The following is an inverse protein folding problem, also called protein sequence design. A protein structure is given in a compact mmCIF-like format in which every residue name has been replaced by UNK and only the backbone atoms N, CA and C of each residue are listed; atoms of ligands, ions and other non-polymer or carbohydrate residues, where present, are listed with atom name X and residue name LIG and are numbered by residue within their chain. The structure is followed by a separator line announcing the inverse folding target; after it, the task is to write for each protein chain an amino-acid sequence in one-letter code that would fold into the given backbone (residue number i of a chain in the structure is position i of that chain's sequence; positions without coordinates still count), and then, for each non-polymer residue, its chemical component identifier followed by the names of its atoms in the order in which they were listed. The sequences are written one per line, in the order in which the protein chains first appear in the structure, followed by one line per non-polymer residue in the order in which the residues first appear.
data_IF_460865309099
#
_entry.id   IF_460865309099
#
_cell.length_a   1.000
_cell.length_b   1.000
_cell.length_c   1.000
_cell.angle_alpha   90.00
_cell.angle_beta   90.00
_cell.angle_gamma   90.00
#
_symmetry.space_group_name_H-M   'P 1'
#
loop_
_entity.id
_entity.type
_entity.pdbx_description
1 polymer ?
#
# COMPACT_ATOMS: atom_id res chain seq x y z
N UNK A 1 13.96 31.26 -13.25
CA UNK A 1 13.29 30.96 -12.00
C UNK A 1 13.31 30.43 -11.42
N UNK A 2 14.29 30.67 -10.47
CA UNK A 2 15.30 29.93 -9.34
C UNK A 2 14.10 29.45 -7.82
N UNK A 3 13.47 30.33 -7.75
CA UNK A 3 11.90 29.74 -6.81
C UNK A 3 11.30 28.54 -6.57
N UNK A 4 11.06 29.12 -8.54
CA UNK A 4 10.67 27.48 -8.90
C UNK A 4 11.10 26.38 -8.94
N UNK A 5 12.55 26.00 -9.14
CA UNK A 5 13.21 25.30 -8.90
C UNK A 5 13.07 24.60 -7.84
N UNK A 6 12.97 25.42 -6.91
CA UNK A 6 13.51 25.05 -5.17
C UNK A 6 12.07 24.52 -4.88
N UNK A 7 10.67 24.72 -5.33
CA UNK A 7 9.71 24.47 -5.05
C UNK A 7 9.42 23.05 -5.12
N UNK A 8 10.53 22.24 -6.39
CA UNK A 8 10.37 21.01 -6.62
C UNK A 8 11.49 19.72 -6.14
N UNK A 9 11.65 20.73 -5.12
CA UNK A 9 12.94 19.83 -3.97
C UNK A 9 11.59 20.04 -2.48
N UNK A 10 11.79 19.34 -1.31
CA UNK A 10 10.72 18.85 0.15
C UNK A 10 11.68 20.20 0.63
N UNK A 11 10.45 20.87 1.10
CA UNK A 11 11.31 21.81 1.29
C UNK A 11 10.12 22.88 1.82
N UNK A 12 9.95 23.90 2.64
CA UNK A 12 8.67 24.47 3.17
C UNK A 12 8.86 25.76 2.57
N UNK A 13 7.81 26.89 1.95
CA UNK A 13 7.52 27.45 1.32
C UNK A 13 7.83 28.99 2.25
N UNK A 14 8.14 28.78 3.66
CA UNK A 14 8.82 29.70 4.89
C UNK A 14 10.36 29.61 4.31
N UNK A 15 10.78 28.65 4.12
CA UNK A 15 12.26 28.32 3.85
C UNK A 15 12.47 29.03 2.59
N UNK A 16 12.10 28.69 1.67
CA UNK A 16 12.18 29.02 0.46
C UNK A 16 11.71 30.90 0.19
N UNK A 17 10.93 31.43 0.58
CA UNK A 17 10.56 32.65 1.32
C UNK A 17 11.88 33.39 1.64
N UNK A 18 12.11 33.05 2.97
CA UNK A 18 13.56 33.35 3.70
C UNK A 18 14.70 33.12 2.64
N UNK A 19 14.71 32.46 1.93
CA UNK A 19 15.87 32.41 0.89
C UNK A 19 16.30 33.69 -0.13
N UNK A 20 15.01 33.68 -0.62
CA UNK A 20 15.10 34.68 -1.67
C UNK A 20 14.31 36.34 -1.45
N UNK A 21 14.05 36.28 -0.23
CA UNK A 21 13.79 37.49 0.45
C UNK A 21 12.75 37.98 -0.21
N UNK A 22 11.64 36.99 -0.28
CA UNK A 22 10.29 37.12 -0.82
C UNK A 22 9.01 36.89 0.51
N UNK A 23 7.97 37.35 0.62
CA UNK A 23 6.62 37.07 0.95
C UNK A 23 6.71 35.76 1.11
N UNK A 24 5.79 34.33 2.24
CA UNK A 24 5.43 33.05 1.33
C UNK A 24 4.02 33.10 0.72
N UNK A 25 3.38 34.68 0.27
CA UNK A 25 2.49 34.50 -0.38
C UNK A 25 2.71 34.46 -1.76
N UNK A 26 3.98 35.22 -1.89
CA UNK A 26 4.73 35.66 -3.66
C UNK A 26 5.07 34.14 -4.15
N UNK A 27 5.82 33.17 -3.25
CA UNK A 27 6.20 32.06 -3.28
C UNK A 27 5.21 30.81 -3.81
N UNK A 28 3.94 31.17 -3.25
CA UNK A 28 3.03 30.36 -3.56
C UNK A 28 2.18 31.04 -4.54
N UNK A 29 2.04 32.12 -4.84
CA UNK A 29 1.46 32.84 -6.39
C UNK A 29 2.53 31.98 -7.58
N UNK A 30 3.77 31.53 -7.49
CA UNK A 30 4.91 31.21 -8.31
C UNK A 30 4.57 29.44 -8.44
N UNK A 31 4.43 28.85 -7.25
CA UNK A 31 3.79 27.58 -7.00
C UNK A 31 3.02 27.08 -7.46
N UNK A 32 1.62 28.02 -7.58
CA UNK A 32 0.25 27.95 -8.14
C UNK A 32 0.45 28.01 -10.11
N UNK A 33 1.31 28.67 -10.95
CA UNK A 33 1.89 28.68 -11.78
C UNK A 33 2.28 27.27 -12.36
N UNK A 34 2.41 26.47 -11.64
CA UNK A 34 3.29 25.08 -12.18
C UNK A 34 1.88 24.75 -12.26
N UNK A 35 1.86 24.06 -13.23
CA UNK A 35 0.57 23.27 -14.07
C UNK A 35 0.93 21.90 -14.27
N UNK A 36 -0.02 20.77 -13.39
CA UNK A 36 0.56 19.48 -14.42
C UNK A 36 -0.63 19.31 -15.28
N UNK A 37 0.00 19.25 -16.56
CA UNK A 37 -1.14 18.93 -17.56
C UNK A 37 -1.72 17.30 -17.72
N UNK A 38 -2.93 17.12 -17.90
CA UNK A 38 -3.59 15.92 -18.23
C UNK A 38 -2.31 15.29 -18.88
N UNK A 39 -2.00 13.64 -18.74
CA UNK A 39 -1.73 13.39 -19.71
C UNK A 39 -2.04 12.97 -21.39
N UNK A 40 -1.49 12.92 -22.35
CA UNK A 40 -1.72 12.84 -23.72
C UNK A 40 -2.14 11.31 -23.83
N UNK A 41 -1.13 10.35 -23.94
CA UNK A 41 -0.98 9.03 -23.40
C UNK A 41 -1.04 8.06 -22.34
N UNK A 42 -2.27 7.53 -22.55
CA UNK A 42 -1.93 6.15 -21.68
C UNK A 42 -0.85 5.34 -21.96
N UNK A 43 -0.07 4.56 -20.86
CA UNK A 43 0.90 3.53 -21.27
C UNK A 43 0.04 2.31 -21.29
N UNK A 44 0.80 1.55 -21.10
CA UNK A 44 0.26 -0.11 -21.42
C UNK A 44 0.17 -0.43 -19.90
N UNK A 45 0.91 -0.24 -19.17
CA UNK A 45 1.36 -0.48 -17.60
C UNK A 45 0.52 0.83 -16.76
N UNK A 46 -0.11 0.70 -15.61
CA UNK A 46 -0.95 1.60 -14.96
C UNK A 46 -0.64 1.45 -13.54
N UNK A 47 -0.66 2.21 -12.27
CA UNK A 47 -1.00 1.91 -11.41
C UNK A 47 -1.95 2.97 -10.43
N UNK A 48 -2.99 2.52 -9.93
CA UNK A 48 -3.57 3.07 -8.87
C UNK A 48 -4.24 2.37 -7.47
N UNK A 49 -3.62 4.09 -6.84
CA UNK A 49 -3.78 3.72 -5.71
C UNK A 49 -4.49 5.16 -5.12
N UNK A 50 -4.74 5.15 -3.30
CA UNK A 50 -5.56 5.88 -2.55
C UNK A 50 -4.71 6.50 -1.47
N UNK A 51 -4.26 7.55 -1.77
CA UNK A 51 -3.61 8.28 -0.62
C UNK A 51 -4.31 9.51 0.17
N UNK A 52 -4.13 9.76 1.33
CA UNK A 52 -4.53 11.13 2.00
C UNK A 52 -4.32 12.12 2.07
N UNK A 53 -5.35 13.24 0.97
CA UNK A 53 -5.09 14.66 1.13
C UNK A 53 -5.96 15.19 1.35
N UNK A 54 -6.03 16.50 1.67
CA UNK A 54 -7.00 17.35 1.83
C UNK A 54 -7.33 18.88 0.92
N UNK A 55 -7.24 17.96 -0.27
CA UNK A 55 -7.87 18.93 -1.45
C UNK A 55 -8.91 18.80 -1.89
N UNK A 56 -9.71 20.31 -1.98
CA UNK A 56 -11.09 19.83 -2.12
C UNK A 56 -12.07 19.60 -0.85
N UNK A 57 -12.10 19.69 0.09
CA UNK A 57 -12.87 18.79 1.48
C UNK A 57 -12.97 17.59 1.23
N UNK A 58 -12.33 16.60 0.32
CA UNK A 58 -12.17 15.49 0.03
C UNK A 58 -10.97 14.78 1.02
N UNK A 59 -11.14 13.96 1.52
CA UNK A 59 -10.18 13.14 2.58
C UNK A 59 -9.27 12.37 1.75
N UNK A 60 -9.49 11.86 0.61
CA UNK A 60 -8.82 10.97 -0.38
C UNK A 60 -8.66 11.25 -1.72
N UNK A 61 -7.74 10.98 -2.36
CA UNK A 61 -7.50 11.41 -3.62
C UNK A 61 -6.80 9.74 -4.27
N UNK A 62 -7.06 9.99 -5.46
CA UNK A 62 -6.84 9.13 -6.78
C UNK A 62 -5.37 9.14 -7.43
N UNK A 63 -4.10 8.59 -6.83
CA UNK A 63 -3.08 8.38 -7.76
C UNK A 63 -2.73 7.39 -8.64
N UNK A 64 -3.14 8.09 -10.23
CA UNK A 64 -2.21 7.33 -11.35
C UNK A 64 -1.06 7.37 -11.72
N UNK A 65 -0.23 6.35 -12.03
CA UNK A 65 1.17 6.53 -11.62
C UNK A 65 1.59 5.69 -13.07
N UNK A 66 3.10 5.57 -13.61
CA UNK A 66 3.50 4.46 -14.43
C UNK A 66 4.76 4.15 -13.70
N UNK A 67 4.57 2.89 -13.27
CA UNK A 67 5.18 2.01 -12.40
C UNK A 67 6.96 1.50 -13.17
N UNK A 68 6.87 1.51 -14.48
CA UNK A 68 7.91 1.36 -15.36
C UNK A 68 8.56 2.43 -15.15
N UNK A 69 7.86 3.54 -15.66
CA UNK A 69 8.98 4.74 -15.14
C UNK A 69 9.18 5.60 -14.28
N UNK A 70 8.49 5.37 -13.23
CA UNK A 70 8.62 5.86 -11.76
C UNK A 70 7.79 7.47 -11.16
N UNK A 71 6.90 7.51 -12.72
CA UNK A 71 6.42 8.93 -12.61
C UNK A 71 4.75 8.90 -12.49
N UNK A 72 4.46 9.89 -11.72
CA UNK A 72 3.06 9.97 -11.63
C UNK A 72 2.32 10.76 -12.58
N UNK A 73 1.17 10.17 -13.13
CA UNK A 73 0.75 10.77 -14.57
C UNK A 73 -0.66 11.55 -14.22
N UNK A 74 -1.26 11.58 -13.17
CA UNK A 74 -2.26 12.40 -12.99
C UNK A 74 -2.26 11.97 -11.41
N UNK A 75 -3.33 13.62 -10.43
CA UNK A 75 -3.97 12.92 -9.44
C UNK A 75 -5.28 13.53 -9.27
N UNK A 76 -6.25 12.50 -9.17
CA UNK A 76 -7.65 13.04 -8.98
C UNK A 76 -8.11 13.45 -8.01
N UNK A 77 -9.16 14.46 -7.66
CA UNK A 77 -9.31 14.91 -6.52
C UNK A 77 -9.91 14.33 -5.27
N UNK A 78 -10.70 13.12 -6.18
CA UNK A 78 -10.84 12.27 -5.12
C UNK A 78 -11.28 10.85 -5.53
N UNK A 79 -11.86 9.57 -4.69
CA UNK A 79 -12.17 8.61 -5.35
C UNK A 79 -13.43 8.11 -5.92
N UNK A 80 -14.21 9.17 -6.45
CA UNK A 80 -15.38 8.37 -6.96
C UNK A 80 -15.40 7.65 -7.98
N UNK A 81 -15.92 6.51 -8.22
CA UNK A 81 -15.89 5.67 -9.29
C UNK A 81 -16.67 6.18 -10.76
N UNK A 82 -17.81 7.02 -10.40
CA UNK A 82 -18.03 7.67 -11.39
C UNK A 82 -17.17 8.54 -12.26
N UNK A 83 -16.24 9.15 -11.37
CA UNK A 83 -15.25 10.26 -11.95
C UNK A 83 -14.30 9.68 -12.69
N UNK A 84 -13.55 8.94 -11.57
CA UNK A 84 -12.58 7.76 -12.52
C UNK A 84 -12.76 7.53 -13.56
N UNK A 85 -13.85 6.44 -13.79
CA UNK A 85 -14.70 6.35 -14.89
C UNK A 85 -14.73 7.40 -15.89
N UNK A 86 -15.33 8.47 -15.53
CA UNK A 86 -15.44 9.44 -16.55
C UNK A 86 -13.99 10.06 -16.97
N UNK A 87 -12.84 9.95 -15.81
CA UNK A 87 -11.31 10.55 -16.45
C UNK A 87 -10.85 9.58 -17.36
N UNK A 88 -11.18 8.29 -17.04
CA UNK A 88 -10.33 7.53 -18.44
C UNK A 88 -10.91 7.35 -19.71
N UNK A 89 -12.76 7.31 -19.90
CA UNK A 89 -13.57 7.31 -20.99
C UNK A 89 -13.19 8.62 -21.65
N UNK A 90 -12.65 9.60 -21.46
CA UNK A 90 -12.10 10.91 -21.93
C UNK A 90 -11.08 10.55 -23.28
N UNK A 91 -9.86 9.39 -22.17
CA UNK A 91 -9.06 8.84 -23.36
C UNK A 91 -9.68 7.99 -24.64
N UNK A 92 -9.33 8.12 -25.72
CA UNK A 92 -9.71 7.43 -26.70
C UNK A 92 -10.08 5.87 -26.78
N UNK A 93 -10.77 4.91 -27.28
CA UNK A 93 -10.97 3.72 -26.82
C UNK A 93 -9.64 2.77 -27.24
N UNK A 94 -9.19 3.08 -28.20
CA UNK A 94 -7.82 2.52 -28.81
C UNK A 94 -6.85 2.58 -27.98
N UNK A 95 -6.46 3.81 -26.95
CA UNK A 95 -5.45 3.60 -26.13
C UNK A 95 -5.73 2.75 -24.77
N UNK A 96 -6.85 2.90 -24.54
CA UNK A 96 -7.65 2.34 -23.35
C UNK A 96 -7.47 0.80 -23.51
N UNK A 97 -7.67 0.33 -24.53
CA UNK A 97 -7.76 -1.43 -25.34
C UNK A 97 -6.16 -1.72 -25.34
N UNK A 98 -5.09 -0.57 -25.37
CA UNK A 98 -3.68 -1.01 -24.97
C UNK A 98 -2.89 -0.86 -23.75
N UNK A 99 -4.11 -0.45 -22.36
CA UNK A 99 -3.08 -0.74 -21.35
C UNK A 99 -3.67 -2.28 -21.23
N UNK A 100 -2.14 -2.91 -20.97
CA UNK A 100 -2.42 -4.19 -20.40
C UNK A 100 -2.83 -4.72 -19.29
N UNK A 101 -2.08 -3.92 -18.49
CA UNK A 101 -1.67 -4.29 -16.91
C UNK A 101 -2.20 -2.77 -16.13
N UNK A 102 -2.74 -3.53 -15.08
CA UNK A 102 -3.43 -2.15 -14.00
C UNK A 102 -2.96 -2.73 -12.79
N UNK A 103 -2.19 -2.47 -11.77
CA UNK A 103 -1.71 -2.60 -10.57
C UNK A 103 -2.73 -1.46 -9.76
N UNK A 104 -3.23 -2.13 -8.86
CA UNK A 104 -4.03 -1.71 -7.65
C UNK A 104 -3.94 -2.15 -6.07
N UNK A 105 -4.41 -1.49 -5.25
CA UNK A 105 -4.84 -2.15 -4.35
C UNK A 105 -6.06 -3.06 -4.01
N UNK A 106 -6.78 -3.93 -2.85
CA UNK A 106 -7.62 -5.28 -3.28
C UNK A 106 -9.01 -3.81 -3.32
N UNK A 107 -8.87 -2.54 -3.38
CA UNK A 107 -10.84 -1.85 -3.34
C UNK A 107 -11.28 -2.79 -4.54
N UNK A 108 -12.56 -3.19 -4.38
CA UNK A 108 -13.45 -2.90 -5.28
C UNK A 108 -13.88 -1.96 -6.27
N UNK A 109 -13.57 -0.69 -5.20
CA UNK A 109 -13.89 0.20 -6.17
C UNK A 109 -13.04 0.34 -7.64
N UNK A 110 -11.51 0.00 -7.42
CA UNK A 110 -10.89 0.31 -8.48
C UNK A 110 -11.02 -1.14 -9.44
N UNK A 111 -11.39 -2.00 -8.78
CA UNK A 111 -11.85 -3.21 -9.47
C UNK A 111 -12.93 -3.30 -10.60
N UNK A 112 -13.95 -2.23 -10.06
CA UNK A 112 -14.90 -1.87 -10.97
C UNK A 112 -14.70 -0.83 -11.96
N UNK A 113 -14.04 0.33 -11.74
CA UNK A 113 -13.02 1.10 -12.30
C UNK A 113 -12.64 0.49 -13.60
N UNK A 114 -11.67 -0.76 -13.15
CA UNK A 114 -10.80 -1.33 -14.25
C UNK A 114 -11.06 -1.91 -15.48
N UNK A 115 -12.34 -2.91 -14.87
CA UNK A 115 -12.91 -4.18 -15.66
C UNK A 115 -14.02 -3.21 -16.67
N UNK A 116 -14.32 -1.94 -16.24
CA UNK A 116 -15.46 -0.97 -17.15
C UNK A 116 -14.42 -0.07 -17.76
N UNK A 117 -13.17 0.21 -18.06
CA UNK A 117 -12.80 1.34 -18.96
C UNK A 117 -11.75 0.35 -19.52
N UNK A 118 -11.19 -0.76 -19.13
CA UNK A 118 -9.55 -1.41 -19.48
C UNK A 118 -10.20 -2.65 -19.52
N UNK A 119 -10.65 -3.34 -20.58
CA UNK A 119 -11.53 -4.85 -20.61
C UNK A 119 -10.19 -5.79 -20.88
N UNK A 120 -9.49 -5.44 -21.48
CA UNK A 120 -8.54 -5.92 -21.78
C UNK A 120 -7.04 -6.04 -20.74
N UNK A 121 -7.43 -5.38 -19.82
CA UNK A 121 -6.24 -4.98 -18.54
C UNK A 121 -6.15 -6.48 -18.04
N UNK A 122 -5.36 -7.19 -17.29
CA UNK A 122 -4.58 -7.91 -16.36
C UNK A 122 -5.08 -7.02 -15.02
N UNK A 123 -5.59 -7.80 -13.77
CA UNK A 123 -5.78 -6.37 -12.73
C UNK A 123 -4.33 -7.43 -12.02
N UNK A 124 -3.56 -6.65 -11.81
CA UNK A 124 -2.59 -7.51 -10.54
C UNK A 124 -2.72 -6.52 -9.11
N UNK A 125 -2.76 -7.66 -8.04
CA UNK A 125 -3.05 -6.91 -6.90
C UNK A 125 -1.86 -6.30 -5.99
N UNK A 126 -1.32 -4.89 -5.72
CA UNK A 126 -0.39 -5.05 -4.90
C UNK A 126 0.39 -5.45 -3.58
N UNK A 127 1.40 -6.11 -3.89
CA UNK A 127 2.03 -7.53 -2.92
C UNK A 127 2.09 -6.44 -1.61
N UNK A 128 1.93 -4.97 -1.80
CA UNK A 128 2.39 -4.34 0.08
C UNK A 128 1.04 -4.41 0.42
N UNK A 129 -0.20 -4.51 -0.34
CA UNK A 129 -1.26 -4.18 0.66
C UNK A 129 -1.82 -5.85 1.15
N UNK A 130 -1.02 -6.48 0.28
CA UNK A 130 -1.91 -7.83 0.74
C UNK A 130 -0.89 -8.18 2.17
N UNK A 131 0.40 -8.08 2.23
CA UNK A 131 1.35 -8.31 3.08
C UNK A 131 0.99 -7.47 4.23
N UNK A 132 -0.13 -6.40 4.36
CA UNK A 132 -0.45 -5.37 5.10
C UNK A 132 -1.43 -5.74 6.09
N UNK A 133 -2.44 -6.55 4.71
CA UNK A 133 -3.47 -7.57 5.75
C UNK A 133 -3.08 -8.60 6.79
N UNK A 134 -2.02 -9.47 6.12
CA UNK A 134 -1.58 -10.46 7.01
C UNK A 134 -1.24 -9.54 8.39
N UNK A 135 0.04 -9.21 8.01
CA UNK A 135 0.39 -8.03 9.15
C UNK A 135 -0.39 -7.70 10.16
N UNK A 136 -1.99 -7.11 9.57
CA UNK A 136 -2.95 -6.68 10.57
C UNK A 136 -4.01 -7.32 11.41
N UNK A 137 -3.76 -8.54 10.76
CA UNK A 137 -4.24 -10.05 11.51
C UNK A 137 -3.39 -10.58 12.68
N UNK A 138 -1.78 -10.77 12.47
CA UNK A 138 -1.05 -10.77 13.25
C UNK A 138 -0.86 -9.75 14.61
N UNK A 139 -0.76 -8.67 14.36
CA UNK A 139 -1.32 -7.65 15.31
C UNK A 139 -2.34 -7.66 16.03
N UNK A 140 -3.05 -8.36 15.26
CA UNK A 140 -4.87 -7.64 16.16
C UNK A 140 -4.51 -9.36 17.06
N UNK A 141 -4.31 -10.39 16.43
CA UNK A 141 -3.91 -11.69 17.63
C UNK A 141 -3.17 -11.22 18.62
N UNK A 142 -1.89 -11.20 18.49
CA UNK A 142 -1.21 -10.05 19.48
C UNK A 142 -1.72 -9.31 20.29
N UNK A 143 -3.16 -8.11 20.31
CA UNK A 143 -3.59 -7.09 20.75
C UNK A 143 -4.36 -7.45 21.66
N UNK A 144 -4.77 -8.94 21.09
CA UNK A 144 -5.70 -9.67 22.36
C UNK A 144 -5.62 -11.01 23.13
N UNK A 145 -4.09 -11.42 22.63
CA UNK A 145 -3.55 -12.01 23.46
C UNK A 145 -2.89 -10.82 24.27
N UNK A 146 -1.97 -9.98 24.50
CA UNK A 146 -1.45 -8.99 25.37
C UNK A 146 -2.63 -8.67 26.59
N UNK A 147 -3.87 -8.48 25.62
CA UNK A 147 -4.99 -8.12 27.08
C UNK A 147 -5.68 -8.74 27.97
N UNK A 148 -4.77 -10.10 27.81
CA UNK A 148 -4.94 -11.40 28.87
C UNK A 148 -3.20 -11.44 29.70
N UNK A 149 -2.08 -10.77 29.73
CA UNK A 149 -0.94 -10.56 29.93
C UNK A 149 -0.84 -8.93 30.64
N UNK A 150 -1.50 -8.42 31.28
CA UNK A 150 -1.40 -6.99 31.93
C UNK A 150 0.02 -7.14 32.72
N UNK A 151 0.76 -7.92 33.04
CA UNK A 151 2.15 -8.02 33.68
C UNK A 151 3.33 -8.11 32.41
N UNK A 152 2.75 -8.32 31.70
CA UNK A 152 4.29 -8.34 30.26
C UNK A 152 3.60 -7.75 29.31
N UNK A 153 2.26 -6.97 29.75
CA UNK A 153 1.71 -6.19 28.01
C UNK A 153 3.03 -5.26 27.64
N UNK A 154 3.73 -4.30 28.55
CA UNK A 154 4.63 -3.60 28.03
C UNK A 154 5.52 -4.27 27.37
N UNK A 155 6.05 -5.19 27.38
CA UNK A 155 7.09 -6.44 26.97
C UNK A 155 7.22 -6.74 25.26
N UNK A 156 5.35 -6.92 25.41
CA UNK A 156 4.92 -7.47 24.23
C UNK A 156 4.44 -6.37 23.00
N UNK A 157 4.58 -5.25 23.88
CA UNK A 157 4.09 -4.16 23.20
C UNK A 157 5.67 -3.50 22.26
N UNK A 158 6.57 -3.59 23.81
CA UNK A 158 8.13 -2.86 22.80
C UNK A 158 8.50 -3.58 21.88
N UNK A 159 8.36 -5.41 21.95
CA UNK A 159 9.10 -6.39 21.17
C UNK A 159 8.21 -6.56 20.14
N UNK A 160 7.39 -5.76 19.66
CA UNK A 160 6.17 -5.73 18.55
C UNK A 160 6.63 -6.10 17.33
N UNK A 161 7.65 -5.42 16.89
CA UNK A 161 8.13 -5.01 15.64
C UNK A 161 9.27 -6.17 15.73
N UNK A 162 9.42 -7.43 16.22
CA UNK A 162 10.11 -8.44 15.97
C UNK A 162 8.99 -9.73 15.31
N UNK A 163 7.65 -9.79 15.71
CA UNK A 163 6.75 -10.24 15.23
C UNK A 163 6.30 -9.80 13.75
N UNK A 164 6.79 -9.08 13.46
CA UNK A 164 6.49 -8.38 11.85
C UNK A 164 8.08 -8.32 10.78
N UNK A 165 8.88 -8.82 11.12
CA UNK A 165 10.07 -9.03 11.24
C UNK A 165 9.93 -10.30 9.85
N UNK A 166 10.37 -10.54 9.02
CA UNK A 166 10.48 -11.97 8.40
C UNK A 166 11.72 -12.80 9.00
N UNK A 167 11.34 -13.85 9.90
CA UNK A 167 11.88 -14.24 10.71
C UNK A 167 13.78 -14.35 10.55
N UNK A 168 14.57 -14.95 9.14
CA UNK A 168 15.31 -14.70 8.68
C UNK A 168 16.16 -13.67 8.66
N UNK A 169 15.46 -12.48 9.33
CA UNK A 169 16.45 -11.25 9.34
C UNK A 169 16.57 -10.88 10.76
N UNK A 170 15.96 -11.78 11.62
CA UNK A 170 16.15 -12.04 13.02
C UNK A 170 17.32 -11.80 13.65
N UNK A 171 18.02 -10.94 14.65
CA UNK A 171 19.17 -11.09 15.09
C UNK A 171 19.25 -12.08 16.20
N UNK A 172 20.33 -12.68 17.10
CA UNK A 172 20.41 -13.43 17.74
C UNK A 172 19.47 -13.21 19.44
N UNK A 173 19.78 -12.52 19.78
CA UNK A 173 19.26 -11.56 20.80
C UNK A 173 17.44 -11.46 20.50
N UNK A 174 17.42 -10.74 19.07
CA UNK A 174 15.58 -11.18 18.63
C UNK A 174 15.09 -12.12 18.42
N UNK A 175 16.04 -13.42 18.15
CA UNK A 175 15.37 -14.63 18.23
C UNK A 175 14.91 -15.42 19.60
N UNK A 176 16.20 -15.08 20.95
CA UNK A 176 15.07 -15.19 22.29
C UNK A 176 14.30 -14.37 22.52
N UNK A 177 14.19 -13.53 22.27
CA UNK A 177 12.71 -12.42 22.58
C UNK A 177 11.72 -13.09 21.86
N UNK A 178 11.78 -13.51 20.75
CA UNK A 178 10.87 -13.99 19.98
C UNK A 178 10.13 -15.26 20.21
N UNK A 179 11.16 -16.21 20.76
CA UNK A 179 10.91 -17.49 21.94
C UNK A 179 9.85 -16.92 22.84
N UNK A 180 10.84 -16.03 23.72
CA UNK A 180 9.95 -15.89 25.15
C UNK A 180 8.51 -15.30 24.32
N UNK A 181 8.25 -14.52 23.43
CA UNK A 181 7.25 -13.93 23.23
C UNK A 181 6.39 -15.26 22.68
N UNK A 182 6.32 -16.34 22.07
CA UNK A 182 5.55 -17.19 21.36
C UNK A 182 5.34 -18.20 22.78
N UNK A 183 6.22 -17.95 23.82
CA UNK A 183 5.90 -19.08 24.55
C UNK A 183 4.56 -19.00 25.55
N UNK A 184 3.66 -17.86 25.56
CA UNK A 184 3.13 -17.58 26.31
C UNK A 184 1.95 -17.63 25.83
N UNK A 185 1.91 -17.89 24.65
CA UNK A 185 0.57 -18.41 24.03
C UNK A 185 0.19 -18.96 22.23
N UNK A 186 -0.42 -20.08 22.72
CA UNK A 186 -0.66 -21.33 21.20
C UNK A 186 -0.86 -20.50 19.71
N UNK A 187 -2.06 -19.77 20.29
CA UNK A 187 -2.39 -18.79 19.41
C UNK A 187 -1.86 -17.59 18.94
N UNK A 188 -0.56 -16.93 19.86
CA UNK A 188 0.52 -16.26 19.29
C UNK A 188 1.45 -17.00 18.04
N UNK A 189 2.09 -18.26 18.59
CA UNK A 189 2.71 -19.05 17.85
C UNK A 189 2.05 -19.67 16.59
N UNK A 190 0.74 -19.96 16.49
CA UNK A 190 0.46 -19.96 15.29
C UNK A 190 0.44 -18.77 14.39
N UNK A 191 -0.31 -17.90 14.75
CA UNK A 191 -0.03 -16.42 14.05
C UNK A 191 0.83 -16.09 13.11
N UNK A 192 2.35 -16.37 14.05
CA UNK A 192 3.52 -15.82 14.12
C UNK A 192 4.06 -17.00 12.44
N UNK A 193 3.25 -18.50 12.98
CA UNK A 193 4.05 -19.25 12.51
C UNK A 193 2.83 -19.26 10.61
N UNK A 194 1.53 -18.46 10.61
CA UNK A 194 1.24 -18.17 9.51
C UNK A 194 1.54 -17.10 8.50
N UNK A 195 2.07 -15.86 9.35
CA UNK A 195 3.02 -14.83 8.66
C UNK A 195 3.68 -15.26 8.04
N UNK A 196 4.59 -16.41 8.68
CA UNK A 196 5.88 -17.01 8.27
C UNK A 196 6.13 -17.56 7.08
N UNK A 197 4.61 -18.17 6.73
CA UNK A 197 3.99 -19.15 5.44
C UNK A 197 3.90 -18.61 4.90
N UNK A 198 3.12 -17.05 5.03
CA UNK A 198 2.88 -16.37 3.76
C UNK A 198 3.94 -15.68 3.37
N UNK A 199 5.07 -15.46 3.92
CA UNK A 199 6.09 -14.79 3.46
C UNK A 199 6.45 -15.77 2.47
N UNK A 200 7.03 -17.25 2.63
CA UNK A 200 7.31 -18.34 1.50
C UNK A 200 6.34 -18.32 0.32
N UNK A 201 5.19 -18.20 0.45
CA UNK A 201 4.61 -18.16 -0.68
C UNK A 201 4.35 -16.80 -1.53
N UNK A 202 5.22 -15.47 -0.94
CA UNK A 202 5.53 -14.72 -1.57
C UNK A 202 6.60 -13.82 -2.37
N UNK A 203 7.89 -15.10 -2.11
CA UNK A 203 9.13 -15.89 -2.04
C UNK A 203 9.36 -16.13 -3.72
N UNK A 204 7.84 -17.00 -3.63
CA UNK A 204 8.16 -17.76 -4.97
C UNK A 204 7.72 -16.41 -6.00
N UNK A 205 9.04 -16.58 -7.43
CA UNK A 205 8.96 -16.34 -8.01
C UNK A 205 8.08 -16.48 -9.56
N UNK A 206 7.47 -18.04 -9.03
CA UNK A 206 7.02 -18.59 -10.40
C UNK A 206 6.16 -18.97 -10.23
N UNK A 207 4.62 -18.40 -10.86
CA UNK A 207 3.11 -19.01 -10.82
C UNK A 207 2.47 -20.19 -10.64
N UNK A 208 3.40 -20.34 -11.34
CA UNK A 208 2.95 -22.05 -11.31
C UNK A 208 3.35 -23.13 -9.66
N UNK A 209 3.65 -21.94 -8.96
CA UNK A 209 4.26 -22.85 -7.26
C UNK A 209 3.85 -21.59 -6.56
N UNK A 210 3.29 -20.63 -7.34
CA UNK A 210 2.07 -19.74 -6.05
C UNK A 210 0.80 -20.11 -6.01
N UNK A 211 0.16 -20.78 -7.14
CA UNK A 211 -0.56 -20.77 -6.69
C UNK A 211 -1.14 -22.28 -5.39
N UNK A 212 -0.36 -23.08 -5.73
CA UNK A 212 -0.62 -24.38 -5.01
C UNK A 212 -0.27 -24.20 -3.37
N UNK A 213 0.86 -23.46 -3.50
CA UNK A 213 1.13 -23.15 -1.85
C UNK A 213 0.55 -22.01 -1.36
N UNK A 214 -0.32 -21.02 -2.14
CA UNK A 214 -1.19 -19.99 -1.46
C UNK A 214 -2.43 -20.58 -1.19
N UNK A 215 -3.32 -21.95 -1.67
CA UNK A 215 -4.09 -23.07 -1.50
C UNK A 215 -3.68 -23.56 -0.20
N UNK A 216 -2.57 -24.04 -0.39
CA UNK A 216 -1.74 -24.84 1.04
C UNK A 216 -1.92 -23.53 2.11
N UNK A 217 -1.36 -22.38 2.50
CA UNK A 217 -1.52 -21.75 3.20
C UNK A 217 -3.36 -21.35 3.96
N UNK A 218 -3.78 -21.17 2.73
CA UNK A 218 -5.27 -21.05 2.92
C UNK A 218 -5.56 -22.02 3.79
N UNK A 219 -5.40 -23.34 3.92
CA UNK A 219 -5.86 -24.73 4.76
C UNK A 219 -5.04 -24.21 6.06
N UNK A 220 -4.13 -24.18 6.00
CA UNK A 220 -3.22 -23.51 7.25
C UNK A 220 -3.91 -23.06 7.54
N UNK A 221 -4.82 -21.62 7.44
CA UNK A 221 -5.52 -20.68 7.98
C UNK A 221 -6.92 -20.87 8.38
N UNK A 222 -7.47 -21.85 7.84
CA UNK A 222 -8.68 -22.43 7.71
C UNK A 222 -8.37 -23.46 9.46
N UNK A 223 -7.25 -24.39 9.33
CA UNK A 223 -7.26 -25.20 10.38
C UNK A 223 -6.42 -24.41 11.94
N UNK A 224 -5.69 -23.65 11.89
CA UNK A 224 -5.40 -22.63 12.59
C UNK A 224 -6.65 -22.14 13.78
N UNK A 225 -7.58 -22.09 13.18
CA UNK A 225 -8.76 -21.67 14.25
C UNK A 225 -8.89 -19.63 13.96
N UNK A 226 -7.72 -18.99 14.45
CA UNK A 226 -7.96 -17.39 14.14
C UNK A 226 -8.63 -16.94 13.21
N UNK A 227 -9.49 -16.34 14.00
CA UNK A 227 -10.75 -15.62 13.54
C UNK A 227 -10.20 -14.34 12.80
N UNK A 228 -8.87 -14.01 13.48
CA UNK A 228 -8.64 -12.68 12.55
C UNK A 228 -7.60 -12.91 11.70
N UNK A 229 -7.45 -14.47 10.60
CA UNK A 229 -6.41 -14.71 9.55
C UNK A 229 -7.70 -14.99 8.62
N UNK A 230 -9.06 -15.67 9.44
CA UNK A 230 -10.20 -16.39 8.53
C UNK A 230 -10.85 -15.00 8.15
N UNK A 231 -10.39 -13.93 8.33
CA UNK A 231 -11.42 -12.76 8.21
C UNK A 231 -10.77 -11.68 6.96
N UNK A 232 -9.25 -12.49 6.66
CA UNK A 232 -8.50 -11.81 5.76
C UNK A 232 -9.05 -11.99 4.02
#
# INVERSE_FOLDING_TARGET
MLILKECRQRQTFTSIAARYRVSVPTVIRYFDRIQYAKPTRLPWLLALDEFKGNVQGQKYQTSITNPFTHKILDILPNQNTQDIIKYFRSFPKKQRNRVRWVIMDISNLFRKVVQEVFPNAVIICDRFHIIRLVLRAMERVRKWIQKSFPKKSRYFKRNKRILRKAGHTLTPDELVCLEEILSHSEDLWKAYALKEAFYKVLDMKRTLYAEPELQDWLELVRSAGLEEFQAL
#
